data_IF_645175038992
#
_entry.id   IF_645175038992
#
_cell.length_a   1.000
_cell.length_b   1.000
_cell.length_c   1.000
_cell.angle_alpha   90.00
_cell.angle_beta   90.00
_cell.angle_gamma   90.00
#
_symmetry.space_group_name_H-M   'P 1'
#
loop_
_entity.id
_entity.type
_entity.pdbx_description
1 polymer ?
#
# COMPACT_ATOMS: atom_id res chain seq x y z
N UNK A 1 13.83 1.06 -1.60
CA UNK A 1 14.27 1.94 0.23
C UNK A 1 15.62 1.71 0.35
N UNK A 2 16.00 0.33 0.49
CA UNK A 2 17.33 0.43 0.79
C UNK A 2 18.62 0.98 -0.19
N UNK A 3 18.48 0.77 -1.56
CA UNK A 3 19.28 1.77 -2.57
C UNK A 3 19.15 2.87 -2.13
N UNK A 4 18.33 3.73 -1.91
CA UNK A 4 18.14 4.93 -1.79
C UNK A 4 18.97 5.51 -0.09
N UNK A 5 19.04 4.56 0.59
CA UNK A 5 19.12 4.73 2.29
C UNK A 5 20.89 4.55 2.11
N UNK A 6 20.85 3.36 1.18
CA UNK A 6 22.98 3.51 0.70
C UNK A 6 23.62 4.42 0.02
N UNK A 7 22.68 4.81 -0.81
CA UNK A 7 23.06 6.34 -1.96
C UNK A 7 23.31 7.57 -1.15
N UNK A 8 22.21 7.68 0.22
CA UNK A 8 22.14 8.73 1.20
C UNK A 8 23.35 8.59 1.89
N UNK A 9 23.34 7.22 2.48
CA UNK A 9 24.70 7.43 3.86
C UNK A 9 25.72 7.41 3.23
N UNK A 10 26.21 7.43 2.05
CA UNK A 10 27.62 7.69 1.45
C UNK A 10 27.76 8.65 2.26
N UNK A 11 27.22 9.99 1.98
CA UNK A 11 27.97 11.31 2.78
C UNK A 11 27.36 11.20 4.22
N UNK A 12 26.98 10.56 4.52
CA UNK A 12 26.57 11.13 6.31
C UNK A 12 27.03 10.00 7.18
N UNK A 13 27.91 10.33 8.24
CA UNK A 13 28.76 10.00 9.08
C UNK A 13 27.49 9.66 10.16
N UNK A 14 27.06 9.89 10.31
CA UNK A 14 25.15 9.99 10.99
C UNK A 14 24.99 8.39 11.39
N UNK A 15 24.08 8.08 12.06
CA UNK A 15 23.44 6.90 12.12
C UNK A 15 22.01 7.29 11.37
N UNK A 16 22.00 6.37 10.13
CA UNK A 16 21.02 6.56 8.84
C UNK A 16 19.66 6.61 9.59
N UNK A 17 19.24 5.95 11.01
CA UNK A 17 18.08 5.63 11.93
C UNK A 17 17.88 6.96 12.07
N UNK A 18 18.60 8.35 12.61
CA UNK A 18 18.09 9.48 13.01
C UNK A 18 17.55 9.87 11.76
N UNK A 19 17.93 9.67 10.77
CA UNK A 19 17.17 9.91 9.85
C UNK A 19 15.73 9.26 9.26
N UNK A 20 15.39 8.18 9.79
CA UNK A 20 14.22 7.18 9.51
C UNK A 20 13.50 7.55 10.87
N UNK A 21 14.08 8.49 11.94
CA UNK A 21 13.13 8.60 13.18
C UNK A 21 12.78 10.27 13.23
N UNK A 22 13.08 10.72 11.94
CA UNK A 22 12.67 12.13 11.74
C UNK A 22 13.54 13.30 11.59
N UNK A 23 14.55 12.97 11.64
CA UNK A 23 16.16 13.75 11.33
C UNK A 23 15.70 14.26 9.91
N UNK A 24 15.88 15.42 9.50
CA UNK A 24 15.32 16.35 8.30
C UNK A 24 16.82 15.70 7.03
N UNK A 25 15.83 15.29 5.86
CA UNK A 25 16.69 14.63 4.99
C UNK A 25 16.88 15.58 3.50
N UNK A 26 15.90 16.13 3.50
CA UNK A 26 15.59 16.88 2.31
C UNK A 26 16.56 18.06 1.32
N UNK A 27 17.14 18.08 0.46
CA UNK A 27 18.23 18.70 0.08
C UNK A 27 19.63 18.54 0.55
N UNK A 28 19.81 17.31 1.42
CA UNK A 28 21.14 16.75 1.71
C UNK A 28 21.99 16.29 0.71
N UNK A 29 22.87 15.93 0.65
CA UNK A 29 23.93 15.18 -0.06
C UNK A 29 23.67 13.60 -0.50
N UNK A 30 23.60 12.99 -1.39
CA UNK A 30 23.36 11.22 -2.06
C UNK A 30 24.00 12.00 -3.39
N UNK A 31 24.47 9.38 -3.26
CA UNK A 31 25.12 9.90 -4.63
C UNK A 31 23.62 9.50 -5.93
N UNK A 32 24.50 9.72 -7.11
CA UNK A 32 23.74 10.03 -8.31
C UNK A 32 22.67 8.24 -8.09
N UNK A 33 21.21 8.18 -8.32
CA UNK A 33 20.89 6.82 -8.24
C UNK A 33 19.88 6.54 -9.22
N UNK A 34 20.13 5.55 -9.85
CA UNK A 34 18.95 5.20 -11.04
C UNK A 34 18.30 3.75 -10.56
N UNK A 35 17.16 3.46 -10.45
CA UNK A 35 16.13 2.55 -9.76
C UNK A 35 15.56 1.47 -10.62
N UNK A 36 15.96 0.27 -10.93
CA UNK A 36 15.12 -0.20 -12.11
C UNK A 36 14.44 -1.61 -10.86
N UNK A 37 13.13 -0.86 -10.98
CA UNK A 37 12.14 -2.28 -10.40
C UNK A 37 11.87 -3.57 -11.32
N UNK A 38 12.26 -4.80 -10.29
CA UNK A 38 11.99 -6.10 -10.76
C UNK A 38 11.09 -6.63 -10.72
N UNK A 39 10.00 -5.60 -10.07
CA UNK A 39 8.68 -6.14 -10.06
C UNK A 39 8.06 -5.01 -9.79
N UNK A 40 6.56 -5.00 -9.99
CA UNK A 40 5.76 -3.79 -9.53
C UNK A 40 5.13 -4.11 -7.44
N UNK A 41 5.67 -2.60 -6.78
CA UNK A 41 5.35 -3.16 -5.14
C UNK A 41 4.81 -1.33 -5.08
N UNK A 42 6.09 -1.14 -3.70
CA UNK A 42 5.58 0.39 -3.19
C UNK A 42 5.67 1.48 -4.12
N UNK A 43 6.15 1.21 -5.17
CA UNK A 43 6.69 2.34 -6.23
C UNK A 43 7.63 3.21 -5.54
N UNK A 44 8.65 2.79 -4.83
CA UNK A 44 9.76 3.28 -4.37
C UNK A 44 10.47 4.48 -5.37
N UNK A 45 10.73 3.90 -6.26
CA UNK A 45 11.41 4.31 -7.42
C UNK A 45 11.41 5.66 -7.67
N UNK A 46 9.80 5.62 -7.80
CA UNK A 46 9.35 6.80 -8.23
C UNK A 46 8.83 8.04 -6.99
N UNK A 47 8.78 7.51 -5.15
CA UNK A 47 8.83 7.92 -4.06
C UNK A 47 9.53 8.68 -3.45
N UNK A 48 9.45 9.71 -2.79
CA UNK A 48 10.46 10.96 -1.99
C UNK A 48 10.92 9.95 -0.48
N UNK A 49 10.12 8.82 -0.18
CA UNK A 49 10.35 8.08 0.78
C UNK A 49 11.10 7.01 0.77
N UNK A 50 11.71 6.53 1.97
CA UNK A 50 12.63 5.16 2.10
C UNK A 50 12.32 4.63 3.25
N UNK A 51 11.49 3.70 3.55
CA UNK A 51 11.20 2.55 4.84
C UNK A 51 12.73 1.67 5.02
N UNK A 52 12.66 1.64 6.28
CA UNK A 52 13.69 0.72 6.89
C UNK A 52 13.79 -0.12 7.87
N UNK A 53 13.08 -1.22 8.67
CA UNK A 53 13.24 -1.79 9.92
C UNK A 53 14.67 -1.78 10.83
N UNK A 54 14.56 -1.82 12.08
CA UNK A 54 15.71 -2.11 12.47
C UNK A 54 15.28 -3.52 13.42
N UNK A 55 16.16 -4.55 12.81
CA UNK A 55 15.62 -6.22 12.99
C UNK A 55 16.36 -5.76 14.96
N UNK A 56 17.16 -5.41 15.04
CA UNK A 56 17.24 -5.70 16.74
C UNK A 56 15.94 -5.25 17.65
N UNK A 57 15.22 -3.78 17.19
CA UNK A 57 14.23 -3.81 18.22
C UNK A 57 12.83 -3.74 17.15
N UNK A 58 12.81 -4.21 16.27
CA UNK A 58 11.40 -4.54 15.44
C UNK A 58 10.66 -3.20 15.06
N UNK A 59 11.54 -1.75 15.04
CA UNK A 59 10.71 -0.93 14.84
C UNK A 59 11.58 -0.47 13.51
N UNK A 60 9.99 0.36 12.68
CA UNK A 60 10.48 0.79 11.39
C UNK A 60 10.32 2.45 11.41
N UNK A 61 11.12 2.99 10.40
CA UNK A 61 11.34 4.55 10.31
C UNK A 61 11.41 4.96 8.80
N UNK A 62 10.59 6.24 8.13
CA UNK A 62 10.93 6.29 6.93
C UNK A 62 11.49 7.65 7.28
N UNK A 63 12.68 7.66 6.27
CA UNK A 63 13.55 9.13 5.62
C UNK A 63 12.69 9.61 4.40
N UNK A 64 12.23 11.00 4.48
CA UNK A 64 11.51 11.60 2.92
C UNK A 64 12.44 12.46 2.30
N UNK A 65 12.50 13.20 1.27
CA UNK A 65 13.52 13.43 0.31
C UNK A 65 14.95 13.34 -0.17
N UNK A 66 14.27 11.73 -0.84
CA UNK A 66 15.74 11.05 -1.36
C UNK A 66 15.23 10.47 -2.27
N UNK A 67 14.91 11.36 -3.46
CA UNK A 67 14.47 10.75 -4.70
C UNK A 67 15.34 9.74 -5.91
N UNK A 68 15.25 8.80 -6.45
CA UNK A 68 16.06 8.69 -7.29
C UNK A 68 16.03 9.86 -8.73
N UNK A 69 16.81 9.64 -9.13
CA UNK A 69 17.55 10.77 -10.52
C UNK A 69 16.72 10.19 -11.53
N UNK A 70 16.88 8.22 -12.36
CA UNK A 70 15.99 8.09 -13.03
C UNK A 70 15.34 6.63 -12.57
N UNK A 71 13.82 6.20 -13.24
CA UNK A 71 13.36 5.27 -12.38
C UNK A 71 13.25 4.44 -14.03
N UNK A 72 13.42 3.68 -14.07
CA UNK A 72 13.38 2.59 -15.63
C UNK A 72 12.69 1.37 -14.90
N UNK A 73 11.47 1.81 -15.38
CA UNK A 73 10.19 0.78 -15.69
C UNK A 73 10.27 -0.07 -16.73
N UNK A 74 10.59 -1.52 -16.25
CA UNK A 74 11.00 -2.58 -17.41
C UNK A 74 10.06 -3.90 -16.91
N UNK A 75 8.89 -3.99 -17.91
CA UNK A 75 7.74 -4.67 -17.42
C UNK A 75 8.23 -6.36 -17.97
N UNK A 76 9.31 -6.23 -18.58
CA UNK A 76 10.22 -8.03 -18.62
C UNK A 76 10.50 -8.66 -17.40
N UNK A 77 10.98 -7.59 -16.38
CA UNK A 77 11.43 -8.34 -15.15
C UNK A 77 10.57 -9.05 -14.16
N UNK A 78 9.28 -8.50 -14.58
CA UNK A 78 8.21 -9.59 -13.65
C UNK A 78 7.57 -10.50 -14.49
N UNK A 79 7.95 -10.93 -15.52
CA UNK A 79 7.45 -12.54 -16.09
C UNK A 79 7.62 -13.55 -15.52
N UNK A 80 8.72 -13.28 -14.13
CA UNK A 80 8.83 -14.87 -13.76
C UNK A 80 8.35 -14.87 -12.12
N UNK A 81 7.59 -13.87 -12.44
CA UNK A 81 5.95 -13.94 -11.74
C UNK A 81 5.25 -15.04 -10.98
N UNK A 82 5.18 -15.36 -10.58
CA UNK A 82 4.03 -16.54 -10.11
C UNK A 82 2.39 -16.03 -9.95
N UNK A 83 1.56 -16.73 -10.67
CA UNK A 83 0.16 -16.69 -10.33
C UNK A 83 -0.29 -15.67 -9.03
N UNK A 84 0.54 -16.45 -7.89
CA UNK A 84 0.38 -15.23 -6.73
C UNK A 84 0.86 -14.10 -6.42
N UNK A 85 1.87 -14.64 -6.91
CA UNK A 85 2.53 -12.98 -6.98
C UNK A 85 2.24 -11.99 -7.85
N UNK A 86 1.88 -12.48 -8.91
CA UNK A 86 1.21 -11.76 -10.02
C UNK A 86 0.00 -10.81 -9.33
N UNK A 87 -0.89 -11.73 -8.69
CA UNK A 87 -2.08 -10.97 -8.01
C UNK A 87 -1.95 -10.05 -7.08
N UNK A 88 -0.71 -10.62 -6.02
CA UNK A 88 -0.37 -9.71 -5.16
C UNK A 88 0.20 -8.22 -5.56
N UNK A 89 0.89 -8.45 -6.49
CA UNK A 89 1.45 -6.83 -6.97
C UNK A 89 0.03 -5.94 -8.11
N UNK A 90 -0.84 -6.60 -8.65
CA UNK A 90 -1.81 -5.61 -8.90
C UNK A 90 -2.73 -5.11 -7.77
N UNK A 91 -3.14 -6.21 -6.49
CA UNK A 91 -3.86 -5.92 -5.76
C UNK A 91 -3.15 -4.90 -4.18
N UNK A 92 -1.55 -5.07 -4.09
CA UNK A 92 -1.10 -3.76 -3.58
C UNK A 92 -1.13 -2.53 -4.39
N UNK A 93 -1.19 -2.31 -5.91
CA UNK A 93 -0.69 -1.42 -6.51
C UNK A 93 -2.14 -0.32 -6.32
N UNK A 94 -3.37 -1.69 -6.72
CA UNK A 94 -5.08 -1.01 -5.83
C UNK A 94 -4.70 -0.33 -5.12
N UNK A 95 -4.25 -1.34 -3.49
CA UNK A 95 -4.31 -0.30 -2.11
C UNK A 95 -3.74 1.16 -2.39
N UNK A 96 -2.78 1.04 -2.75
CA UNK A 96 -1.65 1.85 -2.97
C UNK A 96 -2.83 3.19 -3.66
N UNK A 97 -3.03 3.12 -4.62
CA UNK A 97 -3.88 4.34 -5.44
C UNK A 97 -4.99 4.76 -4.61
N UNK A 98 -5.43 3.31 -4.34
CA UNK A 98 -7.00 3.82 -3.28
C UNK A 98 -6.48 4.42 -2.03
N UNK A 99 -5.33 4.09 -1.55
CA UNK A 99 -5.36 5.15 -0.51
C UNK A 99 -5.10 6.77 -0.74
N UNK A 100 -4.51 6.97 -1.93
CA UNK A 100 -4.17 8.11 -2.68
C UNK A 100 -5.31 9.02 -2.65
N UNK A 101 -6.50 8.65 -3.33
CA UNK A 101 -7.89 8.96 -3.61
C UNK A 101 -9.01 9.25 -2.90
N UNK A 102 -8.67 7.96 -2.03
CA UNK A 102 -9.87 8.16 -1.01
C UNK A 102 -9.93 9.34 0.26
N UNK A 103 -11.25 10.10 0.41
CA UNK A 103 -11.10 11.20 1.61
C UNK A 103 -10.89 12.34 0.31
N UNK A 104 -10.38 11.90 -1.40
CA UNK A 104 -9.90 13.36 -2.07
C UNK A 104 -11.29 14.21 -2.38
N UNK A 105 -10.89 15.07 -2.05
CA UNK A 105 -11.75 16.38 -2.47
C UNK A 105 -11.85 17.15 -4.27
N UNK A 106 -10.50 17.01 -4.91
CA UNK A 106 -10.47 17.24 -5.83
C UNK A 106 -10.76 16.87 -6.56
N UNK A 107 -11.92 16.52 -7.88
CA UNK A 107 -12.83 16.13 -8.57
C UNK A 107 -12.01 15.23 -9.24
N UNK A 108 -10.83 16.35 -10.18
CA UNK A 108 -9.50 15.67 -10.96
C UNK A 108 -8.98 14.90 -10.51
N UNK A 109 -8.01 15.05 -9.50
CA UNK A 109 -7.67 14.06 -8.92
C UNK A 109 -8.52 12.72 -8.67
N UNK A 110 -9.52 12.85 -7.72
CA UNK A 110 -10.24 10.98 -7.98
C UNK A 110 -10.30 10.54 -8.93
N UNK A 111 -10.72 11.22 -9.69
CA UNK A 111 -11.56 10.57 -11.47
C UNK A 111 -10.24 10.19 -12.26
N UNK A 112 -8.80 10.36 -11.62
CA UNK A 112 -7.96 10.02 -12.62
C UNK A 112 -7.62 9.11 -11.91
N UNK A 113 -7.53 8.71 -10.25
CA UNK A 113 -7.11 7.59 -9.61
C UNK A 113 -8.21 6.68 -9.76
N UNK A 114 -9.43 6.91 -9.84
CA UNK A 114 -10.43 5.87 -10.40
C UNK A 114 -9.98 5.66 -11.54
N UNK A 115 -10.30 5.67 -12.48
CA UNK A 115 -9.07 5.55 -13.52
C UNK A 115 -8.38 4.67 -13.65
N UNK A 116 -6.94 4.75 -12.88
CA UNK A 116 -5.81 4.06 -12.88
C UNK A 116 -6.49 2.94 -12.31
N UNK A 117 -6.81 3.08 -11.11
CA UNK A 117 -7.55 1.47 -10.31
C UNK A 117 -8.45 0.60 -10.97
N UNK A 118 -9.29 1.02 -11.85
CA UNK A 118 -9.70 0.29 -12.98
C UNK A 118 -9.28 -0.52 -13.75
N UNK A 119 -7.90 0.41 -14.52
CA UNK A 119 -6.95 -0.24 -15.55
C UNK A 119 -6.51 -1.45 -14.39
N UNK A 120 -5.69 -0.70 -13.47
CA UNK A 120 -5.12 -1.92 -12.45
C UNK A 120 -5.81 -3.57 -12.22
N UNK A 121 -7.11 -2.97 -11.94
CA UNK A 121 -7.78 -4.17 -11.76
C UNK A 121 -8.29 -4.88 -12.54
N UNK A 122 -8.09 -4.57 -14.11
CA UNK A 122 -8.28 -4.77 -15.12
C UNK A 122 -6.74 -5.87 -15.80
N UNK A 123 -6.21 -5.47 -15.42
CA UNK A 123 -5.10 -5.91 -16.04
C UNK A 123 -4.17 -7.18 -14.99
N UNK A 124 -4.92 -6.89 -13.61
CA UNK A 124 -4.45 -8.00 -12.86
C UNK A 124 -5.57 -9.43 -13.30
N UNK A 125 -6.81 -8.92 -13.65
CA UNK A 125 -7.42 -10.39 -14.07
C UNK A 125 -7.04 -10.62 -15.40
N UNK A 126 -6.66 -10.02 -16.51
CA UNK A 126 -6.18 -10.36 -17.73
C UNK A 126 -4.48 -11.14 -17.48
N UNK A 127 -3.70 -10.73 -16.41
CA UNK A 127 -2.37 -10.98 -16.44
C UNK A 127 -3.07 -12.41 -15.25
N UNK A 128 -3.73 -13.02 -14.60
CA UNK A 128 -4.10 -14.30 -13.86
C UNK A 128 -4.59 -15.23 -15.54
N UNK A 129 -4.73 -14.77 -16.49
CA UNK A 129 -5.21 -15.53 -17.22
C UNK A 129 -4.25 -15.41 -18.37
N UNK A 130 -3.10 -14.61 -18.71
CA UNK A 130 -2.55 -14.72 -19.90
C UNK A 130 -1.15 -13.87 -18.81
N UNK A 131 -0.18 -14.43 -18.36
CA UNK A 131 0.93 -13.74 -17.14
C UNK A 131 1.93 -13.56 -18.18
N UNK A 132 1.89 -13.56 -19.59
CA UNK A 132 2.84 -13.02 -20.58
C UNK A 132 3.12 -11.74 -21.47
N UNK A 133 1.66 -11.52 -21.06
CA UNK A 133 1.04 -9.90 -21.64
C UNK A 133 1.93 -8.92 -20.93
N UNK A 134 3.08 -8.28 -21.71
CA UNK A 134 3.75 -7.23 -21.62
C UNK A 134 3.19 -5.80 -21.16
N UNK A 135 2.31 -5.32 -22.13
CA UNK A 135 1.48 -4.38 -22.19
C UNK A 135 0.66 -4.44 -20.98
N UNK A 136 0.12 -5.46 -20.84
CA UNK A 136 -0.77 -5.74 -19.61
C UNK A 136 -0.17 -5.29 -18.05
N UNK A 137 1.48 -6.05 -17.67
CA UNK A 137 2.12 -5.72 -16.97
C UNK A 137 2.82 -4.60 -16.73
N UNK A 138 2.73 -3.49 -18.05
CA UNK A 138 3.26 -2.51 -17.97
C UNK A 138 1.94 -1.44 -17.49
N UNK A 139 1.19 -2.37 -17.41
CA UNK A 139 -0.41 -0.96 -16.56
C UNK A 139 0.21 -0.83 -15.31
N UNK A 140 0.29 -2.24 -14.45
CA UNK A 140 0.42 -2.45 -13.10
C UNK A 140 1.79 -1.83 -12.81
N UNK A 141 3.03 -1.90 -13.41
CA UNK A 141 4.12 -1.22 -13.09
C UNK A 141 4.15 0.31 -12.90
N UNK A 142 3.12 0.83 -13.95
CA UNK A 142 3.49 2.58 -13.99
C UNK A 142 2.04 2.86 -12.92
N UNK A 143 1.03 1.84 -12.51
CA UNK A 143 0.66 1.81 -11.12
C UNK A 143 0.55 1.87 -10.43
N UNK A 144 2.20 1.19 -9.54
CA UNK A 144 2.97 1.32 -8.59
C UNK A 144 3.78 2.37 -8.63
N UNK A 145 4.40 2.46 -9.61
CA UNK A 145 5.26 4.37 -9.84
C UNK A 145 4.42 5.07 -9.48
N UNK A 146 2.89 5.57 -10.00
CA UNK A 146 2.57 6.63 -10.44
C UNK A 146 1.74 6.40 -8.57
N UNK A 147 1.80 5.45 -7.32
CA UNK A 147 0.95 5.50 -6.25
C UNK A 147 1.65 5.82 -5.44
N UNK A 148 2.75 6.33 -5.32
CA UNK A 148 3.54 6.66 -4.78
C UNK A 148 4.95 8.29 -5.15
N UNK A 149 4.28 8.95 -6.13
CA UNK A 149 4.76 9.75 -7.05
C UNK A 149 4.65 11.61 -6.28
N UNK A 150 3.58 11.45 -5.81
CA UNK A 150 2.63 12.96 -5.11
C UNK A 150 1.79 13.17 -5.87
N UNK A 151 1.67 12.28 -7.19
CA UNK A 151 0.88 13.51 -8.55
C UNK A 151 -0.46 13.08 -8.21
N UNK A 152 -1.06 12.04 -7.32
CA UNK A 152 -2.51 11.78 -7.10
C UNK A 152 -2.69 12.48 -5.66
N UNK A 153 -3.95 12.80 -5.24
CA UNK A 153 -4.52 13.23 -3.45
C UNK A 153 -4.07 14.62 -3.81
N UNK A 154 -3.42 15.29 -4.54
CA UNK A 154 -2.93 16.83 -4.73
C UNK A 154 -4.47 17.39 -4.19
N UNK A 155 -4.09 18.92 -3.37
CA UNK A 155 -5.06 19.21 -2.47
C UNK A 155 -5.70 18.65 -1.08
N UNK A 156 -5.23 17.39 -0.92
CA UNK A 156 -5.47 16.90 0.33
C UNK A 156 -4.46 17.26 1.40
N UNK A 157 -4.69 17.50 2.66
CA UNK A 157 -4.39 17.38 3.85
C UNK A 157 -3.19 16.74 3.95
N UNK A 158 -3.62 15.76 3.82
CA UNK A 158 -2.21 14.46 3.98
C UNK A 158 -2.30 13.35 2.72
N UNK A 159 -0.92 13.29 2.75
CA UNK A 159 -0.67 12.45 1.21
C UNK A 159 -1.25 11.07 1.23
N UNK A 160 -2.06 10.27 2.12
CA UNK A 160 -2.31 9.01 1.93
C UNK A 160 -3.87 8.63 2.93
N UNK A 161 -5.00 8.97 2.37
CA UNK A 161 -6.38 9.01 3.14
C UNK A 161 -6.09 7.80 4.52
N UNK A 162 -6.71 8.29 5.44
CA UNK A 162 -7.29 7.23 6.84
C UNK A 162 -5.94 6.50 7.27
N UNK A 163 -4.23 6.87 7.34
CA UNK A 163 -3.68 5.83 7.65
C UNK A 163 -3.39 4.95 7.79
N UNK A 164 -3.98 4.60 6.48
CA UNK A 164 -3.97 2.46 6.66
C UNK A 164 -2.43 2.19 6.20
N UNK A 165 -1.74 2.61 6.08
CA UNK A 165 0.07 2.28 6.53
C UNK A 165 0.28 2.20 7.67
N UNK A 166 -0.14 2.94 8.85
CA UNK A 166 -0.02 2.73 10.30
C UNK A 166 -0.24 1.45 10.79
N UNK A 167 -1.25 0.99 9.98
CA UNK A 167 -2.60 -0.24 10.51
C UNK A 167 -2.16 -1.64 9.66
N UNK A 168 -0.91 -1.45 8.46
CA UNK A 168 -1.24 -2.42 7.58
C UNK A 168 0.50 -3.14 8.63
N UNK A 169 0.88 -2.56 8.88
CA UNK A 169 2.38 -3.08 10.15
C UNK A 169 1.50 -4.44 11.28
N UNK A 170 0.13 -3.80 11.59
CA UNK A 170 -0.44 -4.76 12.47
C UNK A 170 -0.17 -6.38 11.76
N UNK A 171 -0.67 -6.75 11.01
CA UNK A 171 -0.70 -8.02 10.39
C UNK A 171 0.60 -8.67 10.52
N UNK A 172 1.52 -7.90 10.09
CA UNK A 172 3.60 -8.32 9.91
C UNK A 172 3.87 -8.13 11.34
N UNK A 173 3.18 -7.87 12.44
CA UNK A 173 4.04 -7.74 13.27
C UNK A 173 3.27 -9.17 14.35
N UNK A 174 1.64 -9.64 13.91
CA UNK A 174 1.14 -10.29 14.66
C UNK A 174 0.92 -11.74 14.27
N UNK A 175 1.23 -11.79 13.12
CA UNK A 175 1.03 -13.09 12.22
C UNK A 175 2.26 -13.45 11.77
N UNK A 176 3.58 -12.53 11.57
CA UNK A 176 4.84 -12.73 10.73
C UNK A 176 4.36 -12.73 9.10
N UNK A 177 3.32 -11.86 8.77
CA UNK A 177 2.89 -11.46 7.40
C UNK A 177 4.14 -10.53 6.77
N UNK A 178 3.96 -11.13 4.95
CA UNK A 178 4.63 -9.74 4.26
C UNK A 178 3.77 -8.20 4.21
N UNK A 179 4.41 -7.88 3.90
CA UNK A 179 3.97 -6.45 3.67
C UNK A 179 2.92 -6.24 2.67
N UNK A 180 3.19 -7.48 1.36
CA UNK A 180 1.64 -7.54 0.25
C UNK A 180 0.97 -8.36 0.71
N UNK A 181 0.70 -8.99 1.60
CA UNK A 181 -0.33 -10.05 2.42
C UNK A 181 -1.14 -9.02 3.02
N UNK A 182 0.05 -7.99 4.19
CA UNK A 182 -0.74 -7.41 4.73
C UNK A 182 -1.61 -6.46 4.20
N UNK A 183 -1.46 -5.26 3.85
CA UNK A 183 -1.81 -4.36 2.89
C UNK A 183 -3.36 -5.01 2.45
N UNK A 184 -3.31 -5.92 1.51
CA UNK A 184 -4.14 -6.23 1.03
C UNK A 184 -5.22 -7.06 1.76
N UNK A 185 -4.67 -7.88 3.07
CA UNK A 185 -5.88 -8.77 3.46
C UNK A 185 -6.97 -7.24 4.63
N UNK A 186 -6.18 -6.30 5.02
CA UNK A 186 -6.48 -5.56 5.58
C UNK A 186 -7.49 -4.77 5.25
N UNK A 187 -7.16 -4.23 3.85
CA UNK A 187 -8.11 -3.42 2.87
C UNK A 187 -9.49 -3.22 2.99
N UNK A 188 -10.01 -4.33 3.05
CA UNK A 188 -11.50 -4.52 3.09
C UNK A 188 -12.42 -4.27 3.94
N UNK A 189 -11.57 -4.42 5.72
CA UNK A 189 -11.77 -4.42 6.88
C UNK A 189 -11.70 -3.30 7.49
N UNK A 190 -10.58 -2.43 6.65
CA UNK A 190 -10.36 -0.83 6.92
C UNK A 190 -11.53 -0.16 6.31
N UNK A 191 -11.88 -0.10 5.69
CA UNK A 191 -13.06 0.54 4.57
C UNK A 191 -13.82 0.34 5.24
N UNK A 192 -14.46 -1.03 5.97
CA UNK A 192 -15.54 -1.25 6.51
C UNK A 192 -15.83 -0.49 8.24
N UNK A 193 -14.66 -0.19 8.46
CA UNK A 193 -13.96 0.72 9.95
C UNK A 193 -13.87 2.13 9.36
N UNK A 194 -13.15 2.58 8.30
CA UNK A 194 -13.40 3.99 8.02
C UNK A 194 -14.78 4.13 7.13
N UNK A 195 -15.56 3.46 7.00
CA UNK A 195 -16.92 3.68 6.76
C UNK A 195 -18.04 4.23 7.67
N UNK A 196 -17.38 4.10 8.88
CA UNK A 196 -18.32 4.27 10.22
C UNK A 196 -18.27 5.85 10.31
N UNK A 197 -17.19 6.43 9.86
CA UNK A 197 -16.68 7.90 9.88
C UNK A 197 -16.95 8.78 8.82
N UNK A 198 -16.32 8.40 7.40
CA UNK A 198 -16.35 8.53 5.91
C UNK A 198 -17.49 7.78 5.40
N UNK A 199 -18.64 7.90 6.07
CA UNK A 199 -19.50 6.79 5.23
C UNK A 199 -19.93 7.08 3.62
N UNK A 200 -19.91 8.63 3.25
CA UNK A 200 -20.49 9.07 2.14
C UNK A 200 -19.13 8.49 1.15
N UNK A 201 -17.94 9.11 1.51
CA UNK A 201 -16.84 8.34 0.69
C UNK A 201 -16.12 7.33 0.65
N UNK A 202 -16.46 6.49 1.22
CA UNK A 202 -16.35 4.87 1.67
C UNK A 202 -17.12 4.23 0.68
N UNK A 203 -18.35 4.38 0.40
CA UNK A 203 -19.74 4.23 -0.36
C UNK A 203 -19.70 4.66 -2.12
N UNK A 204 -19.04 6.44 -1.90
CA UNK A 204 -18.91 6.66 -3.44
C UNK A 204 -17.73 5.81 -4.08
N UNK A 205 -16.55 5.71 -3.18
CA UNK A 205 -15.71 4.73 -3.57
C UNK A 205 -15.93 3.19 -3.81
N UNK A 206 -16.48 2.31 -3.34
CA UNK A 206 -17.44 1.19 -3.81
C UNK A 206 -18.02 1.23 -4.92
N UNK A 207 -18.66 2.26 -5.14
CA UNK A 207 -19.42 2.71 -6.07
C UNK A 207 -18.85 2.87 -7.87
N UNK A 208 -18.04 3.56 -7.57
CA UNK A 208 -17.13 4.16 -8.10
C UNK A 208 -16.21 3.16 -9.25
N UNK A 209 -15.34 1.88 -7.82
CA UNK A 209 -14.27 1.66 -8.09
C UNK A 209 -14.96 0.40 -8.52
N UNK A 210 -15.66 -0.27 -8.22
CA UNK A 210 -16.25 -1.63 -8.35
C UNK A 210 -17.64 -1.81 -8.20
N UNK A 211 -18.38 -0.54 -8.66
CA UNK A 211 -19.92 -0.76 -9.08
C UNK A 211 -20.30 -1.55 -7.38
N UNK A 212 -20.34 -1.38 -6.76
CA UNK A 212 -20.81 -1.84 -5.52
C UNK A 212 -21.95 -1.12 -4.40
N UNK A 213 -23.03 -0.83 -5.04
CA UNK A 213 -24.31 -0.53 -4.44
C UNK A 213 -24.81 -1.31 -3.46
N UNK A 214 -24.40 -1.44 -2.25
CA UNK A 214 -24.77 -1.99 -0.95
C UNK A 214 -24.27 -1.74 0.26
N UNK A 215 -24.80 -2.04 1.48
CA UNK A 215 -24.07 -1.72 2.35
C UNK A 215 -22.70 -1.37 2.75
N UNK A 216 -21.65 -1.01 3.34
CA UNK A 216 -20.12 -0.91 3.63
C UNK A 216 -19.93 -2.17 3.65
N UNK A 217 -20.81 -2.77 5.03
CA UNK A 217 -20.37 -3.74 5.46
C UNK A 217 -20.84 -5.07 4.05
N UNK A 218 -21.49 -5.42 3.51
CA UNK A 218 -21.73 -6.11 2.20
C UNK A 218 -20.69 -5.84 1.12
N UNK A 219 -20.39 -4.50 0.87
CA UNK A 219 -19.27 -4.17 -0.09
C UNK A 219 -18.41 -4.92 0.29
N UNK A 220 -17.93 -4.85 1.77
CA UNK A 220 -16.43 -5.50 2.27
C UNK A 220 -16.51 -6.46 2.38
N UNK A 221 -17.58 -7.49 2.05
CA UNK A 221 -17.41 -8.71 2.12
C UNK A 221 -17.13 -9.32 0.54
N UNK A 222 -18.19 -8.33 -0.85
CA UNK A 222 -18.05 -8.66 -1.84
C UNK A 222 -16.32 -7.87 -2.36
N UNK A 223 -15.78 -7.41 -1.80
CA UNK A 223 -14.23 -7.06 -2.19
C UNK A 223 -13.48 -8.36 -1.83
N UNK A 224 -13.58 -8.96 -0.05
CA UNK A 224 -13.10 -10.16 0.22
C UNK A 224 -12.79 -10.86 -0.75
N UNK A 225 -14.10 -11.21 -1.09
CA UNK A 225 -14.32 -12.57 -1.71
C UNK A 225 -13.63 -12.39 -3.68
N UNK A 226 -13.55 -10.72 -3.83
CA UNK A 226 -13.13 -10.66 -5.11
C UNK A 226 -11.92 -10.68 -4.88
N UNK A 227 -11.02 -10.55 -3.96
CA UNK A 227 -9.39 -10.59 -3.65
C UNK A 227 -9.01 -11.84 -3.59
N UNK A 228 -9.68 -12.84 -2.72
CA UNK A 228 -9.94 -14.03 -2.69
C UNK A 228 -10.17 -15.05 -4.09
N UNK A 229 -10.97 -14.83 -5.42
CA UNK A 229 -10.99 -15.28 -6.27
C UNK A 229 -9.62 -14.80 -7.23
N UNK A 230 -8.88 -13.70 -6.84
CA UNK A 230 -7.56 -13.44 -7.50
C UNK A 230 -6.50 -14.80 -7.00
N UNK A 231 -6.79 -15.23 -5.65
CA UNK A 231 -5.96 -16.25 -4.93
C UNK A 231 -4.72 -15.82 -4.13
N UNK A 232 -5.34 -15.02 -3.67
CA UNK A 232 -4.69 -14.43 -2.35
C UNK A 232 -5.40 -14.64 -0.79
N UNK A 233 -4.78 -15.07 0.22
CA UNK A 233 -5.52 -15.63 0.98
C UNK A 233 -5.07 -14.30 1.79
N UNK A 234 -6.44 -14.10 2.30
CA UNK A 234 -7.46 -13.06 3.15
C UNK A 234 -7.04 -12.98 4.37
N UNK A 235 -6.97 -14.24 5.35
CA UNK A 235 -6.89 -14.47 6.36
C UNK A 235 -5.78 -15.23 7.32
N UNK A 236 -6.04 -15.13 8.24
CA UNK A 236 -4.36 -16.02 9.12
C UNK A 236 -5.70 -16.46 10.00
N UNK A 237 -4.73 -17.66 10.40
CA UNK A 237 -4.48 -18.98 11.42
C UNK A 237 -3.70 -18.19 12.74
N UNK A 238 -4.55 -18.39 14.01
CA UNK A 238 -4.32 -17.48 15.47
C UNK A 238 -5.20 -17.58 16.13
N UNK A 239 -4.42 -16.96 16.86
CA UNK A 239 -5.81 -16.23 18.14
C UNK A 239 -4.89 -14.72 18.71
N UNK A 240 -5.50 -13.85 18.46
CA UNK A 240 -5.22 -12.66 19.24
C UNK A 240 -6.13 -12.28 20.15
N UNK A 241 -5.69 -11.27 21.01
CA UNK A 241 -6.47 -10.34 21.92
C UNK A 241 -6.42 -9.25 22.47
N UNK A 242 -6.47 -8.44 23.36
CA UNK A 242 -6.53 -6.58 23.23
C UNK A 242 -5.10 -6.40 23.23
N UNK A 243 -4.85 -6.90 24.64
CA UNK A 243 -3.27 -6.64 25.05
C UNK A 243 -2.35 -6.53 23.79
N UNK A 244 -2.41 -7.51 22.61
CA UNK A 244 -1.52 -7.89 21.81
C UNK A 244 -1.67 -6.74 20.71
N UNK A 245 -2.95 -6.43 20.59
CA UNK A 245 -3.06 -5.26 19.73
C UNK A 245 -2.63 -3.50 20.14
N UNK A 246 -2.96 -3.77 21.31
CA UNK A 246 -3.05 -2.54 22.25
C UNK A 246 -1.64 -2.23 22.07
N UNK A 247 -0.42 -3.23 22.46
CA UNK A 247 0.72 -2.67 22.66
C UNK A 247 1.71 -2.34 21.11
N UNK A 248 0.58 -2.57 20.02
CA UNK A 248 1.67 -1.50 18.89
C UNK A 248 0.91 -0.50 18.67
N UNK A 249 1.64 0.49 18.85
CA UNK A 249 1.41 1.93 18.35
C UNK A 249 1.01 2.29 17.47
N UNK A 250 -0.41 2.90 16.64
CA UNK A 250 -0.69 3.36 15.41
C UNK A 250 -1.04 4.49 15.80
N UNK A 251 -0.92 5.34 14.70
CA UNK A 251 -1.13 7.19 14.59
C UNK A 251 -2.52 6.72 13.11
N UNK A 252 -3.55 6.72 14.32
CA UNK A 252 -5.27 6.73 13.50
C UNK A 252 -6.04 6.97 14.16
N UNK A 253 -6.97 7.46 13.31
CA UNK A 253 -8.60 8.02 13.53
C UNK A 253 -9.26 6.80 14.17
N UNK A 254 -8.64 5.97 14.28
CA UNK A 254 -9.74 4.10 14.74
C UNK A 254 -9.27 4.43 16.43
N UNK A 255 -10.69 3.71 17.32
CA UNK A 255 -9.86 3.52 18.33
C UNK A 255 -9.20 2.26 18.33
N UNK A 256 -8.78 1.60 20.08
CA UNK A 256 -8.29 0.68 20.11
C UNK A 256 -9.30 -0.96 20.17
N UNK A 257 -10.48 -0.39 20.19
CA UNK A 257 -11.56 -1.25 20.22
C UNK A 257 -11.60 -1.45 18.39
N UNK A 258 -11.43 -0.74 17.66
CA UNK A 258 -11.87 -0.79 16.47
C UNK A 258 -11.16 -0.91 15.67
N UNK A 259 -9.53 -1.49 15.97
CA UNK A 259 -8.40 -1.76 15.61
C UNK A 259 -8.59 -3.05 15.66
N UNK A 260 -9.11 -3.63 17.02
CA UNK A 260 -8.53 -4.77 17.38
C UNK A 260 -10.34 -5.66 16.64
N UNK A 261 -11.73 -4.85 16.91
CA UNK A 261 -12.08 -6.07 15.69
C UNK A 261 -11.86 -5.88 14.10
N UNK A 262 -11.52 -5.00 13.62
CA UNK A 262 -10.75 -5.21 12.30
C UNK A 262 -9.37 -6.22 12.20
N UNK A 263 -9.04 -6.10 13.39
CA UNK A 263 -7.98 -7.14 13.24
C UNK A 263 -8.08 -8.24 13.46
N UNK A 264 -9.06 -9.29 14.30
CA UNK A 264 -9.86 -10.04 14.60
C UNK A 264 -10.82 -10.36 13.08
N UNK A 265 -11.07 -9.35 12.86
CA UNK A 265 -11.91 -9.98 11.18
C UNK A 265 -11.50 -10.77 10.43
N UNK A 266 -9.72 -10.75 10.75
CA UNK A 266 -8.49 -11.25 9.39
C UNK A 266 -8.48 -12.91 9.99
N UNK A 267 -8.96 -12.84 11.09
CA UNK A 267 -8.80 -14.39 11.70
C UNK A 267 -9.91 -15.46 11.07
N UNK A 268 -8.83 -16.59 10.70
CA UNK A 268 -9.98 -17.78 9.88
C UNK A 268 -10.50 -18.43 10.85
N UNK A 269 -11.98 -17.99 10.89
CA UNK A 269 -13.39 -18.92 11.67
C UNK A 269 -13.66 -20.40 11.28
#
# INVERSE_FOLDING_TARGET
DSAKLMAFGFYHESDLWDYLKGKPSYGLQRLPLVLIPTYPSSGSENGLGAVSVDLRTDDFGTAYGIPADYAILCPKYSLTLDKEMTAYTGLVTLVQLSACILGDKNRMSYDAGISYIKNVLEATKTLLKNPNDLDTRSIIMMGASLSTSSRLGIGKEEAYAYDIYELEFLPEKLFGSSYRRSLTSIFPRFLEAMGKRHKEDVRKYYLDVFGFDSSIEESSRKLVALFSDFGVDMYYDGIINREQVGCIPCDTELDENEIFEMINGLIRK
#
